data_IF_862159967916
#
_entry.id   IF_862159967916
#
_cell.length_a   1.000
_cell.length_b   1.000
_cell.length_c   1.000
_cell.angle_alpha   90.00
_cell.angle_beta   90.00
_cell.angle_gamma   90.00
#
_symmetry.space_group_name_H-M   'P 1'
#
loop_
_entity.id
_entity.type
_entity.pdbx_description
1 polymer ?
#
# COMPACT_ATOMS: atom_id res chain seq x y z
N UNK A 1 14.16 -2.29 -2.04
CA UNK A 1 12.94 -1.27 -3.06
C UNK A 1 12.41 -0.81 -1.55
N UNK A 2 12.42 0.51 -2.10
CA UNK A 2 11.78 1.22 -1.18
C UNK A 2 9.43 1.76 -1.89
N UNK A 3 8.80 1.40 -1.00
CA UNK A 3 7.38 2.05 -1.37
C UNK A 3 6.48 2.43 -0.40
N UNK A 4 6.15 2.97 -1.34
CA UNK A 4 5.07 3.74 -0.54
C UNK A 4 3.35 4.13 -1.37
N UNK A 5 2.46 4.64 -0.55
CA UNK A 5 1.04 4.30 -0.75
C UNK A 5 1.28 5.81 -0.01
N UNK A 6 0.08 6.76 -1.06
CA UNK A 6 -0.84 7.98 -0.80
C UNK A 6 -1.26 8.29 -1.40
N UNK A 7 -2.88 8.33 -0.66
CA UNK A 7 -3.91 9.43 -0.88
C UNK A 7 -3.52 10.58 -1.33
N UNK A 8 -3.92 11.25 -2.41
CA UNK A 8 -3.46 13.12 -2.66
C UNK A 8 -4.17 13.69 -2.43
N UNK A 9 -5.13 13.37 -2.05
CA UNK A 9 -6.42 14.66 -1.84
C UNK A 9 -6.88 15.07 -2.69
N UNK A 10 -7.14 14.48 -4.11
CA UNK A 10 -7.11 15.33 -5.44
C UNK A 10 -7.07 16.67 -5.68
N UNK A 11 -8.63 17.74 -6.03
CA UNK A 11 -8.32 19.43 -6.39
C UNK A 11 -9.00 19.65 -5.32
N UNK A 12 -9.00 19.16 -3.44
CA UNK A 12 -9.31 19.72 -2.87
C UNK A 12 -8.10 21.11 -1.79
N UNK A 13 -9.54 21.98 -1.22
CA UNK A 13 -8.04 22.87 -0.74
C UNK A 13 -7.21 23.54 -1.39
N UNK A 14 -6.02 23.62 -0.66
CA UNK A 14 -4.91 24.56 -1.88
C UNK A 14 -4.29 23.53 -2.85
N UNK A 15 -4.75 22.82 -3.79
CA UNK A 15 -4.18 21.89 -4.42
C UNK A 15 -3.17 22.29 -5.64
N UNK A 16 -2.58 23.22 -5.60
CA UNK A 16 -1.87 23.84 -6.65
C UNK A 16 -0.71 23.70 -5.85
N UNK A 17 -0.85 24.43 -3.91
CA UNK A 17 0.41 25.13 -3.45
C UNK A 17 0.70 23.01 -2.96
N UNK A 18 -0.09 22.03 -2.52
CA UNK A 18 -0.47 20.69 -2.04
C UNK A 18 0.42 19.91 -3.27
N UNK A 19 0.42 20.18 -4.39
CA UNK A 19 0.89 19.63 -5.62
C UNK A 19 2.45 19.63 -5.60
N UNK A 20 3.15 20.40 -5.47
CA UNK A 20 4.20 21.47 -4.86
C UNK A 20 4.95 20.63 -3.70
N UNK A 21 3.99 20.36 -2.49
CA UNK A 21 4.15 19.81 -1.35
C UNK A 21 4.69 18.17 -1.73
N UNK A 22 3.88 17.74 -1.93
CA UNK A 22 3.78 16.46 -2.52
C UNK A 22 5.16 16.39 -3.23
N UNK A 23 5.56 16.97 -4.10
CA UNK A 23 6.95 16.65 -5.41
C UNK A 23 7.94 16.74 -3.87
N UNK A 24 7.78 17.49 -3.19
CA UNK A 24 8.95 17.88 -2.41
C UNK A 24 9.30 16.49 -1.12
N UNK A 25 8.00 16.37 -0.73
CA UNK A 25 8.18 15.01 0.22
C UNK A 25 8.62 14.10 -0.67
N UNK A 26 8.17 13.45 -2.18
CA UNK A 26 8.41 12.32 -2.99
C UNK A 26 10.07 12.40 -3.32
N UNK A 27 10.54 13.75 -3.31
CA UNK A 27 12.28 14.07 -3.89
C UNK A 27 12.93 13.73 -2.49
N UNK A 28 12.48 13.99 -0.90
CA UNK A 28 13.25 13.80 -0.02
C UNK A 28 13.05 12.20 0.18
N UNK A 29 11.88 11.59 0.25
CA UNK A 29 11.96 10.16 0.97
C UNK A 29 12.44 9.34 -0.48
N UNK A 30 12.48 9.84 -1.92
CA UNK A 30 13.66 9.29 -3.00
C UNK A 30 12.50 7.55 -3.11
N UNK A 31 11.11 7.06 -2.96
CA UNK A 31 10.28 5.75 -3.48
C UNK A 31 11.05 5.02 -4.82
N UNK A 32 11.11 4.05 -4.53
CA UNK A 32 11.51 3.08 -6.21
C UNK A 32 9.75 3.02 -6.54
N UNK A 33 8.69 2.74 -5.84
CA UNK A 33 7.68 2.46 -6.43
C UNK A 33 6.43 3.21 -5.75
N UNK A 34 5.52 3.91 -6.54
CA UNK A 34 4.64 4.52 -5.60
C UNK A 34 3.03 4.34 -5.80
N UNK A 35 2.17 4.01 -5.47
CA UNK A 35 0.47 3.79 -5.56
C UNK A 35 0.30 5.22 -4.83
N UNK A 36 -0.82 5.99 -5.74
CA UNK A 36 -1.17 6.64 -5.56
C UNK A 36 -2.65 6.75 -5.93
N UNK A 37 -3.44 7.47 -4.90
CA UNK A 37 -5.12 7.52 -4.79
C UNK A 37 -5.01 8.81 -4.95
N UNK A 38 -6.63 9.36 -5.08
CA UNK A 38 -7.10 10.38 -6.12
C UNK A 38 -6.03 11.13 -6.18
N UNK A 39 -5.99 11.18 -7.74
CA UNK A 39 -4.90 11.17 -8.62
C UNK A 39 -6.38 12.20 -9.26
N UNK A 40 -5.72 13.15 -10.20
CA UNK A 40 -6.54 14.28 -11.06
C UNK A 40 -5.78 14.12 -12.27
N UNK A 41 -6.51 14.33 -13.19
CA UNK A 41 -6.78 14.55 -14.31
C UNK A 41 -7.46 15.71 -15.06
N UNK A 42 -6.93 16.49 -16.05
CA UNK A 42 -8.11 17.56 -16.63
C UNK A 42 -7.18 18.38 -17.43
N UNK A 43 -7.66 18.62 -19.23
CA UNK A 43 -7.62 19.18 -20.28
C UNK A 43 -6.04 18.90 -20.83
N UNK A 44 -5.38 17.69 -20.68
CA UNK A 44 -4.35 17.08 -21.31
C UNK A 44 -2.99 17.12 -19.59
N UNK A 45 -3.75 17.71 -19.00
CA UNK A 45 -2.56 17.56 -17.33
C UNK A 45 -3.48 16.24 -16.36
N UNK A 46 -2.04 15.67 -15.91
CA UNK A 46 -1.95 14.96 -14.69
C UNK A 46 -1.25 14.86 -14.20
N UNK A 47 -2.13 14.76 -12.67
CA UNK A 47 -1.34 15.01 -11.22
C UNK A 47 0.30 13.98 -11.52
N UNK A 48 -0.42 12.56 -11.62
CA UNK A 48 1.12 11.22 -11.77
C UNK A 48 1.18 11.61 -12.81
N UNK A 49 1.72 12.18 -14.12
CA UNK A 49 2.52 12.47 -14.86
C UNK A 49 3.30 13.42 -15.18
N UNK A 50 2.56 15.04 -13.88
CA UNK A 50 3.61 15.76 -13.67
C UNK A 50 4.31 15.14 -12.55
N UNK A 51 4.07 14.81 -11.90
CA UNK A 51 4.79 14.18 -10.64
C UNK A 51 6.06 13.01 -10.97
N UNK A 52 6.13 12.17 -11.98
CA UNK A 52 6.87 11.25 -12.54
C UNK A 52 7.53 12.07 -13.66
N UNK A 53 7.27 12.90 -14.17
CA UNK A 53 8.56 13.78 -15.35
C UNK A 53 9.19 15.03 -14.34
N UNK A 54 8.91 15.25 -13.00
CA UNK A 54 10.02 15.69 -12.23
C UNK A 54 10.69 14.87 -11.40
N UNK A 55 10.21 13.91 -11.41
CA UNK A 55 11.09 12.22 -10.85
C UNK A 55 12.06 11.63 -11.42
N UNK A 56 11.63 11.71 -12.77
CA UNK A 56 12.60 10.89 -13.64
C UNK A 56 11.86 9.36 -13.17
N UNK A 57 10.42 9.27 -13.26
CA UNK A 57 9.91 8.43 -13.12
C UNK A 57 8.87 7.72 -14.45
N UNK A 58 8.55 6.26 -14.43
CA UNK A 58 7.89 5.56 -15.49
C UNK A 58 6.58 5.61 -14.26
N UNK A 59 5.15 6.43 -15.39
CA UNK A 59 4.04 6.05 -14.62
C UNK A 59 2.70 5.72 -15.82
N UNK A 60 2.05 4.94 -14.75
CA UNK A 60 0.70 4.39 -15.47
C UNK A 60 -0.20 5.22 -14.52
N UNK A 61 -1.85 5.43 -15.22
CA UNK A 61 -2.95 5.51 -14.46
C UNK A 61 -4.01 5.13 -14.91
N UNK A 62 -5.09 4.81 -14.07
CA UNK A 62 -6.13 4.36 -14.26
C UNK A 62 -7.54 5.25 -13.81
N UNK A 63 -8.71 6.11 -14.67
CA UNK A 63 -9.34 7.05 -14.09
C UNK A 63 -10.89 6.38 -13.42
N UNK A 64 -11.30 6.73 -12.91
CA UNK A 64 -12.65 6.33 -11.96
C UNK A 64 -13.87 6.84 -13.66
N UNK A 65 -14.50 5.44 -13.53
CA UNK A 65 -15.58 5.64 -14.79
C UNK A 65 -16.37 6.67 -14.21
N UNK A 66 -16.74 6.44 -13.02
CA UNK A 66 -17.85 7.48 -12.43
C UNK A 66 -17.25 8.97 -11.53
N UNK A 67 -16.80 10.14 -12.37
CA UNK A 67 -16.39 10.93 -11.55
C UNK A 67 -16.90 11.83 -10.99
N UNK A 68 -18.27 11.79 -10.95
CA UNK A 68 -19.79 12.73 -11.21
C UNK A 68 -20.14 13.05 -9.53
N UNK A 69 -19.54 11.97 -8.56
CA UNK A 69 -19.85 12.47 -7.33
C UNK A 69 -18.47 13.70 -6.32
N UNK A 70 -17.66 13.40 -7.25
CA UNK A 70 -16.44 14.22 -6.62
C UNK A 70 -16.20 15.53 -7.55
N UNK A 71 -16.96 14.92 -9.14
CA UNK A 71 -16.88 16.26 -9.96
C UNK A 71 -17.64 17.85 -9.12
N UNK A 72 -18.51 17.43 -8.78
CA UNK A 72 -20.34 17.87 -7.86
C UNK A 72 -19.36 18.84 -6.56
N UNK A 73 -18.51 18.33 -5.91
CA UNK A 73 -17.80 18.02 -4.70
C UNK A 73 -16.90 19.61 -4.72
N UNK A 74 -16.80 19.84 -6.18
CA UNK A 74 -15.90 21.59 -6.36
C UNK A 74 -16.55 21.86 -7.26
N UNK A 75 -17.54 21.78 -8.21
CA UNK A 75 -17.92 22.61 -9.41
C UNK A 75 -17.31 21.96 -10.36
N UNK A 76 -16.45 21.36 -10.67
CA UNK A 76 -16.08 21.41 -12.35
C UNK A 76 -15.85 19.60 -12.46
N UNK A 77 -16.66 19.96 -14.06
CA UNK A 77 -17.39 18.27 -14.33
C UNK A 77 -16.15 17.75 -15.30
N UNK A 78 -14.98 18.54 -15.73
CA UNK A 78 -13.49 18.39 -16.36
C UNK A 78 -12.73 17.38 -15.71
N UNK A 79 -13.11 17.33 -14.62
CA UNK A 79 -11.55 16.81 -13.28
C UNK A 79 -12.07 15.66 -13.64
N UNK A 80 -11.21 14.54 -14.17
CA UNK A 80 -10.85 13.11 -13.65
C UNK A 80 -9.77 12.94 -12.21
N UNK A 81 -10.72 11.73 -11.81
CA UNK A 81 -10.17 11.58 -10.79
C UNK A 81 -10.21 9.82 -10.87
N UNK A 82 -8.61 9.56 -10.32
CA UNK A 82 -8.24 8.19 -9.96
C UNK A 82 -7.15 7.80 -9.64
N UNK A 83 -6.54 6.22 -9.94
CA UNK A 83 -4.98 6.02 -8.99
C UNK A 83 -4.11 5.78 -10.19
N UNK A 84 -2.69 5.95 -9.88
CA UNK A 84 -1.67 5.81 -10.19
C UNK A 84 -0.66 5.28 -9.60
N UNK A 85 0.40 4.57 -10.60
CA UNK A 85 1.54 4.01 -9.91
C UNK A 85 2.67 4.90 -10.92
N UNK A 86 3.41 5.04 -10.02
CA UNK A 86 5.00 5.36 -10.03
C UNK A 86 5.95 4.43 -9.66
N UNK A 87 6.96 4.45 -11.24
CA UNK A 87 7.80 3.61 -10.97
C UNK A 87 9.20 3.78 -11.41
N UNK A 88 10.44 3.62 -10.36
CA UNK A 88 11.56 3.82 -11.07
C UNK A 88 11.84 3.12 -12.34
N UNK A 89 11.29 1.82 -12.55
CA UNK A 89 12.12 1.08 -13.54
C UNK A 89 10.66 1.29 -14.68
N UNK A 90 10.90 0.85 -15.85
CA UNK A 90 9.85 0.61 -16.55
C UNK A 90 8.60 -0.38 -16.16
N UNK A 91 7.43 0.10 -17.38
CA UNK A 91 6.00 -0.52 -16.31
C UNK A 91 5.76 -1.16 -18.03
N UNK A 92 6.28 -2.85 -17.86
CA UNK A 92 5.80 -3.98 -18.66
C UNK A 92 4.19 -4.06 -19.13
N UNK A 93 3.49 -4.40 -18.11
CA UNK A 93 2.42 -4.72 -18.17
C UNK A 93 1.41 -3.63 -17.27
N UNK A 94 -0.05 -3.29 -17.64
CA UNK A 94 -0.87 -2.44 -16.97
C UNK A 94 -2.38 -3.82 -16.81
N UNK A 95 -3.44 -3.50 -15.50
CA UNK A 95 -4.77 -4.11 -16.05
C UNK A 95 -5.06 -3.56 -14.76
N UNK A 96 -6.61 -3.10 -15.18
CA UNK A 96 -7.79 -2.60 -14.18
C UNK A 96 -8.91 -3.79 -13.95
N UNK A 97 -9.02 -3.71 -12.53
CA UNK A 97 -10.58 -4.41 -12.15
C UNK A 97 -11.18 -3.46 -11.40
N UNK A 98 -12.49 -2.93 -12.44
CA UNK A 98 -13.68 -2.67 -11.40
C UNK A 98 -14.04 -3.34 -9.80
N UNK A 99 -14.38 -2.39 -9.04
CA UNK A 99 -14.67 -2.82 -7.99
C UNK A 99 -16.47 -2.97 -7.74
N UNK A 100 -16.63 -4.12 -7.09
CA UNK A 100 -18.39 -3.87 -6.73
C UNK A 100 -18.40 -2.51 -6.33
N UNK A 101 -19.45 -1.41 -6.35
CA UNK A 101 -20.45 -0.81 -6.34
C UNK A 101 -21.60 -0.86 -5.66
N UNK A 102 -22.15 0.36 -5.09
CA UNK A 102 -23.44 0.48 -3.97
C UNK A 102 -24.24 -0.14 -5.28
N UNK A 103 -25.60 -0.64 -4.49
CA UNK A 103 -26.55 -1.13 -5.60
C UNK A 103 -26.95 0.50 -5.74
N UNK A 104 -27.60 0.53 -7.48
CA UNK A 104 -27.95 1.64 -7.91
C UNK A 104 -27.01 2.93 -7.66
N UNK A 105 -25.98 3.31 -7.04
CA UNK A 105 -24.58 3.94 -7.46
C UNK A 105 -23.26 3.44 -7.69
N UNK A 106 -22.80 4.17 -8.92
CA UNK A 106 -21.13 3.84 -9.02
C UNK A 106 -20.41 4.89 -8.74
N UNK A 107 -19.37 4.49 -7.73
CA UNK A 107 -18.50 5.28 -6.84
C UNK A 107 -17.34 5.10 -7.95
N UNK A 108 -17.17 4.18 -8.98
CA UNK A 108 -16.05 3.99 -9.67
C UNK A 108 -14.90 3.46 -8.99
N UNK A 109 -14.71 3.18 -8.12
CA UNK A 109 -13.69 2.35 -7.82
C UNK A 109 -13.26 1.02 -8.47
N UNK A 110 -12.03 1.17 -8.19
CA UNK A 110 -10.78 0.33 -8.87
C UNK A 110 -9.52 -0.35 -8.21
N UNK A 111 -9.11 -1.23 -8.65
CA UNK A 111 -7.60 -1.52 -8.83
C UNK A 111 -6.97 -1.50 -10.26
N UNK A 112 -5.68 -1.24 -9.79
CA UNK A 112 -4.71 -0.85 -10.56
C UNK A 112 -3.67 -1.49 -10.84
N UNK A 113 -3.15 -2.46 -11.93
CA UNK A 113 -2.21 -3.80 -11.70
C UNK A 113 -1.10 -3.13 -12.39
N UNK A 114 0.08 -2.86 -11.86
CA UNK A 114 1.96 -2.38 -12.80
C UNK A 114 2.25 -3.66 -12.72
N UNK A 115 2.74 -4.40 -13.79
CA UNK A 115 3.88 -5.30 -13.67
C UNK A 115 4.96 -4.24 -13.94
N UNK A 116 5.76 -4.42 -13.00
CA UNK A 116 7.35 -3.31 -12.74
C UNK A 116 8.66 -4.66 -13.57
N UNK A 117 9.58 -3.89 -14.20
CA UNK A 117 10.53 -4.79 -14.47
C UNK A 117 11.71 -4.54 -13.83
N UNK A 118 11.80 -4.53 -12.61
CA UNK A 118 13.14 -3.76 -11.72
C UNK A 118 14.06 -5.09 -11.84
N UNK A 119 15.42 -4.53 -12.26
CA UNK A 119 16.95 -4.98 -12.13
C UNK A 119 16.75 -6.60 -11.96
N UNK A 120 15.90 -7.23 -10.60
CA UNK A 120 16.32 -8.40 -10.74
C UNK A 120 14.91 -9.61 -11.20
N UNK A 121 13.96 -8.95 -11.40
CA UNK A 121 12.59 -9.64 -10.72
C UNK A 121 12.07 -8.50 -11.66
N UNK A 122 10.78 -8.97 -12.23
CA UNK A 122 9.35 -8.82 -12.11
C UNK A 122 8.58 -8.27 -11.00
N UNK A 123 7.87 -6.94 -10.49
CA UNK A 123 7.28 -7.13 -8.86
C UNK A 123 6.00 -6.71 -9.62
N UNK A 124 5.07 -7.68 -9.05
CA UNK A 124 3.71 -7.21 -9.33
C UNK A 124 2.84 -6.49 -8.15
N UNK A 125 2.55 -5.10 -8.77
CA UNK A 125 2.66 -3.75 -8.25
C UNK A 125 1.11 -3.40 -7.85
N UNK A 126 0.30 -2.98 -7.42
CA UNK A 126 -1.14 -3.04 -7.60
C UNK A 126 -1.61 -1.32 -6.48
N UNK A 127 -2.23 -1.14 -6.85
CA UNK A 127 -3.32 -0.05 -6.03
C UNK A 127 -4.25 0.27 -6.10
N UNK A 128 -5.33 0.82 -5.03
CA UNK A 128 -6.55 0.64 -4.52
C UNK A 128 -7.15 1.73 -4.03
N UNK A 129 -8.42 2.38 -4.32
CA UNK A 129 -8.78 3.03 -2.95
C UNK A 129 -10.42 2.75 -3.44
N UNK A 130 -10.71 2.25 -2.15
CA UNK A 130 -12.04 1.80 -1.84
C UNK A 130 -13.48 2.36 -1.00
N UNK A 131 -14.29 1.90 -1.20
CA UNK A 131 -15.73 3.01 -0.97
C UNK A 131 -15.23 3.54 0.71
N UNK A 132 -15.41 4.87 0.28
CA UNK A 132 -15.43 5.76 1.58
C UNK A 132 -16.43 6.18 2.86
N UNK A 133 -18.33 5.57 2.27
CA UNK A 133 -18.57 5.74 3.02
C UNK A 133 -18.44 4.97 4.63
N UNK A 134 -19.11 5.61 5.73
CA UNK A 134 -18.53 4.99 7.02
C UNK A 134 -19.12 3.27 7.69
N UNK A 135 -20.28 3.61 6.75
CA UNK A 135 -21.58 2.58 6.93
C UNK A 135 -21.16 1.04 5.58
N UNK A 136 -20.41 1.21 4.94
CA UNK A 136 -20.18 0.93 3.75
C UNK A 136 -19.36 -0.74 4.16
N UNK A 137 -18.69 -1.15 5.21
CA UNK A 137 -18.19 -2.39 5.50
C UNK A 137 -18.24 -3.27 4.59
N UNK A 138 -19.63 -3.75 4.69
CA UNK A 138 -20.06 -5.29 3.75
C UNK A 138 -20.08 -4.85 2.04
N UNK A 139 -19.51 -3.87 1.71
CA UNK A 139 -19.27 -3.26 0.58
C UNK A 139 -17.53 -3.47 0.16
N UNK A 140 -16.77 -2.98 1.29
CA UNK A 140 -15.56 -3.11 1.16
C UNK A 140 -15.37 -4.26 1.34
N UNK A 141 -15.75 -5.03 1.83
CA UNK A 141 -15.46 -6.82 2.43
C UNK A 141 -15.98 -7.73 0.67
N UNK A 142 -16.60 -6.96 -0.04
CA UNK A 142 -16.70 -7.28 -1.46
C UNK A 142 -15.60 -7.40 -2.51
N UNK A 143 -15.12 -5.60 -1.77
CA UNK A 143 -14.32 -4.87 -2.88
C UNK A 143 -12.90 -5.77 -2.41
N UNK A 144 -12.57 -6.28 -1.57
CA UNK A 144 -11.45 -6.71 -1.27
C UNK A 144 -11.57 -8.25 -1.79
N UNK A 145 -12.66 -8.79 -1.72
CA UNK A 145 -12.77 -10.43 -2.29
C UNK A 145 -12.64 -10.01 -3.75
N UNK A 146 -12.71 -8.93 -4.50
CA UNK A 146 -12.50 -8.95 -6.09
C UNK A 146 -11.17 -8.73 -6.51
N UNK A 147 -10.32 -7.68 -5.68
CA UNK A 147 -8.98 -7.30 -5.21
C UNK A 147 -8.40 -8.49 -5.30
N UNK A 148 -8.97 -9.07 -4.50
CA UNK A 148 -7.82 -10.34 -4.21
C UNK A 148 -7.43 -11.66 -5.26
N UNK A 149 -8.52 -12.00 -5.84
CA UNK A 149 -8.63 -12.15 -7.25
C UNK A 149 -8.10 -11.81 -8.03
N UNK A 150 -8.18 -10.20 -8.21
CA UNK A 150 -7.00 -9.64 -9.46
C UNK A 150 -6.02 -9.75 -9.16
N UNK A 151 -5.37 -9.53 -7.98
CA UNK A 151 -4.14 -9.73 -7.26
C UNK A 151 -3.63 -11.19 -7.45
N UNK A 152 -4.33 -12.32 -6.92
CA UNK A 152 -3.68 -13.80 -7.66
C UNK A 152 -3.53 -14.15 -8.99
N UNK A 153 -4.25 -13.26 -9.65
CA UNK A 153 -4.31 -13.58 -10.88
C UNK A 153 -3.11 -12.99 -11.73
N UNK A 154 -2.97 -11.89 -11.35
CA UNK A 154 -1.88 -11.03 -11.90
C UNK A 154 -0.72 -11.23 -10.72
N UNK A 155 -0.09 -12.02 -10.11
CA UNK A 155 0.92 -12.49 -9.31
C UNK A 155 1.28 -14.11 -9.57
N UNK A 156 0.91 -14.87 -10.56
CA UNK A 156 1.00 -15.87 -10.58
C UNK A 156 2.47 -16.09 -11.16
N UNK A 157 3.31 -17.21 -10.46
CA UNK A 157 4.74 -17.48 -10.85
C UNK A 157 5.81 -16.77 -11.15
N UNK A 158 5.60 -15.15 -10.42
CA UNK A 158 6.35 -13.83 -10.07
C UNK A 158 7.33 -14.19 -8.67
N UNK A 159 8.86 -14.36 -8.93
CA UNK A 159 9.78 -14.39 -7.63
C UNK A 159 9.08 -13.60 -6.78
N UNK A 160 8.77 -12.32 -6.55
CA UNK A 160 8.81 -11.49 -6.42
C UNK A 160 7.27 -11.08 -5.37
N UNK A 161 6.74 -11.29 -4.43
CA UNK A 161 5.42 -11.29 -3.84
C UNK A 161 4.96 -10.36 -4.47
N UNK A 162 3.46 -10.38 -4.43
CA UNK A 162 2.47 -8.81 -4.42
C UNK A 162 3.03 -7.84 -3.92
N UNK A 163 2.71 -6.78 -4.07
CA UNK A 163 2.82 -5.57 -3.19
C UNK A 163 1.34 -4.82 -3.74
N UNK A 164 0.55 -4.77 -2.97
CA UNK A 164 -0.69 -4.20 -2.65
C UNK A 164 -0.90 -2.63 -1.96
N UNK A 165 -0.90 -1.46 -2.40
CA UNK A 165 -1.03 -0.30 -1.49
C UNK A 165 -2.50 0.13 -2.18
N UNK A 166 -2.78 1.02 -1.08
CA UNK A 166 -4.36 1.96 -1.15
C UNK A 166 -4.67 2.74 -0.07
N UNK A 167 -5.53 3.33 0.06
CA UNK A 167 -6.07 3.95 1.42
C UNK A 167 -8.10 3.05 0.89
N UNK A 168 -8.07 2.10 1.70
CA UNK A 168 -8.79 1.24 2.61
C UNK A 168 -9.81 1.52 2.52
N UNK A 169 -10.17 2.79 3.15
CA UNK A 169 -11.22 3.46 3.96
C UNK A 169 -11.81 2.65 5.31
N UNK A 170 -10.69 1.87 5.86
CA UNK A 170 -11.07 0.91 6.71
C UNK A 170 -10.26 0.55 7.78
N UNK A 171 -10.33 0.53 8.91
CA UNK A 171 -9.70 0.42 10.01
C UNK A 171 -9.02 -0.86 10.29
N UNK A 172 -7.86 -1.19 10.97
CA UNK A 172 -6.84 -2.22 10.72
C UNK A 172 -7.57 -3.66 11.46
N UNK A 173 -8.99 -3.42 11.87
CA UNK A 173 -9.25 -4.70 12.79
C UNK A 173 -10.74 -4.61 12.20
N UNK A 174 -10.99 -4.12 11.36
CA UNK A 174 -12.29 -4.27 10.52
C UNK A 174 -12.29 -5.65 9.58
N UNK A 175 -12.90 -5.81 9.29
CA UNK A 175 -13.63 -7.44 8.65
C UNK A 175 -12.78 -7.44 6.91
N UNK A 176 -13.16 -6.42 6.22
CA UNK A 176 -12.27 -6.19 5.14
C UNK A 176 -10.63 -5.86 5.22
N UNK A 177 -10.26 -5.60 5.84
CA UNK A 177 -8.61 -5.16 6.51
C UNK A 177 -8.35 -7.25 6.17
N UNK A 178 -8.69 -7.47 7.77
CA UNK A 178 -8.59 -8.52 7.87
C UNK A 178 -8.92 -9.71 7.12
N UNK A 179 -10.24 -9.45 6.46
CA UNK A 179 -10.44 -10.83 4.81
C UNK A 179 -9.63 -10.64 3.99
N UNK A 180 -9.07 -9.28 3.31
CA UNK A 180 -7.82 -9.03 2.02
C UNK A 180 -6.90 -9.78 2.81
N UNK A 181 -6.40 -9.38 4.05
CA UNK A 181 -5.17 -10.14 4.71
C UNK A 181 -4.60 -11.70 4.37
N UNK A 182 -5.82 -12.53 5.15
CA UNK A 182 -6.39 -13.85 5.00
C UNK A 182 -5.33 -14.37 6.04
N UNK A 183 -4.40 -13.49 6.88
CA UNK A 183 -3.86 -14.73 7.66
C UNK A 183 -4.10 -14.47 9.35
N UNK A 184 -5.11 -13.64 9.43
CA UNK A 184 -6.06 -13.60 10.90
C UNK A 184 -7.44 -14.04 10.34
N UNK A 185 -8.05 -14.75 9.49
CA UNK A 185 -8.98 -14.89 8.34
C UNK A 185 -8.87 -16.14 7.59
N UNK A 186 -9.99 -16.53 7.70
CA UNK A 186 -9.50 -17.79 5.89
C UNK A 186 -9.79 -16.40 5.12
N UNK A 187 -8.57 -16.60 4.39
CA UNK A 187 -8.00 -16.07 3.06
C UNK A 187 -9.42 -16.56 2.19
N UNK A 188 -9.49 -15.18 0.92
CA UNK A 188 -10.49 -15.09 -0.05
C UNK A 188 -9.85 -16.20 -0.92
N UNK A 189 -8.58 -15.76 -1.25
CA UNK A 189 -7.95 -16.91 -2.19
C UNK A 189 -7.19 -18.15 -1.82
N UNK A 190 -7.70 -19.45 -1.71
CA UNK A 190 -7.14 -20.55 -1.05
C UNK A 190 -5.47 -20.55 -1.27
N UNK A 191 -5.08 -20.66 -0.24
CA UNK A 191 -3.72 -20.56 -0.11
C UNK A 191 -2.86 -18.87 -0.56
N UNK A 192 -3.47 -18.04 -0.45
CA UNK A 192 -2.82 -16.71 -0.60
C UNK A 192 -3.06 -16.11 0.81
N UNK A 193 -1.76 -15.30 1.32
CA UNK A 193 -1.57 -14.36 2.22
C UNK A 193 -1.44 -13.32 2.06
N UNK A 194 -1.56 -11.83 2.49
CA UNK A 194 -1.25 -10.59 2.25
C UNK A 194 -0.86 -10.09 3.48
N UNK A 195 0.30 -9.92 3.79
CA UNK A 195 0.91 -9.45 5.56
C UNK A 195 0.56 -7.76 5.17
N UNK A 196 0.05 -7.35 6.30
CA UNK A 196 -0.14 -5.75 5.99
C UNK A 196 1.65 -5.63 6.65
N UNK A 197 2.49 -4.17 6.29
CA UNK A 197 3.75 -4.05 6.58
C UNK A 197 3.47 -3.64 7.88
N UNK A 198 2.66 -3.16 8.70
CA UNK A 198 2.50 -2.42 9.30
C UNK A 198 2.44 -3.73 10.96
N UNK A 199 2.44 -4.67 10.75
CA UNK A 199 2.76 -5.91 11.49
C UNK A 199 4.14 -6.07 12.09
N UNK A 200 5.50 -5.22 11.16
CA UNK A 200 6.70 -4.84 11.22
C UNK A 200 6.77 -3.42 12.27
N UNK A 201 6.13 -3.08 12.18
CA UNK A 201 6.39 -1.67 12.87
C UNK A 201 6.51 -1.76 14.32
N UNK A 202 7.70 -0.72 14.83
CA UNK A 202 8.02 -0.34 15.96
C UNK A 202 6.72 0.11 16.34
N UNK A 203 6.05 -0.53 17.47
CA UNK A 203 4.12 -0.26 18.24
C UNK A 203 4.41 0.82 18.88
N UNK A 204 5.59 1.63 19.47
CA UNK A 204 5.88 2.92 19.74
C UNK A 204 5.45 4.17 18.32
N UNK A 205 5.69 3.80 16.91
CA UNK A 205 5.13 4.24 16.21
C UNK A 205 3.71 4.84 15.82
N UNK A 206 3.27 6.41 15.55
CA UNK A 206 1.85 6.44 15.29
C UNK A 206 1.37 6.14 14.24
N UNK A 207 1.05 5.12 14.19
CA UNK A 207 0.05 4.72 12.99
C UNK A 207 -0.78 5.28 11.67
N UNK A 208 -1.42 5.91 12.61
CA UNK A 208 -2.35 6.84 11.79
C UNK A 208 -2.39 7.93 10.87
N UNK A 209 -2.69 7.34 9.35
CA UNK A 209 -2.85 8.21 8.43
C UNK A 209 -4.07 9.05 8.18
N UNK A 210 -4.58 8.73 8.17
CA UNK A 210 -6.09 9.77 8.59
C UNK A 210 -6.05 10.20 10.57
N UNK A 211 -4.91 11.83 10.62
CA UNK A 211 -4.69 12.22 11.44
C UNK A 211 -5.13 13.26 11.99
N UNK A 212 -5.77 13.47 13.37
CA UNK A 212 -6.34 14.69 13.91
C UNK A 212 -5.75 15.62 14.43
N UNK A 213 -4.34 15.57 13.73
CA UNK A 213 -3.05 16.76 13.83
C UNK A 213 -2.88 17.28 12.83
N UNK A 214 -3.66 16.64 11.64
CA UNK A 214 -3.85 17.60 10.16
C UNK A 214 -4.89 18.28 10.39
N UNK A 215 -4.78 19.75 10.13
CA UNK A 215 -5.90 20.55 9.62
C UNK A 215 -7.28 20.09 9.20
N UNK A 216 -6.93 19.77 8.04
CA UNK A 216 -8.18 18.78 7.24
C UNK A 216 -8.50 17.67 7.55
N UNK A 217 -8.42 17.27 8.46
CA UNK A 217 -8.64 16.03 9.20
C UNK A 217 -9.25 16.44 10.09
N UNK A 218 -8.52 17.51 11.37
CA UNK A 218 -9.25 17.66 12.70
C UNK A 218 -10.70 18.91 12.29
N UNK A 219 -10.59 19.22 11.30
CA UNK A 219 -12.61 19.93 10.52
C UNK A 219 -13.68 18.78 10.92
N UNK A 220 -13.08 17.63 10.08
CA UNK A 220 -14.22 16.52 10.74
C UNK A 220 -14.43 16.08 11.72
N UNK A 221 -13.47 15.95 12.69
CA UNK A 221 -13.97 15.72 13.77
C UNK A 221 -13.87 13.71 14.21
N UNK A 222 -13.49 13.26 13.23
CA UNK A 222 -13.01 12.19 13.13
C UNK A 222 -11.73 11.58 14.17
N UNK A 223 -11.98 9.89 14.16
CA UNK A 223 -11.02 9.72 15.20
C UNK A 223 -10.00 9.80 14.52
N UNK A 224 -8.31 9.52 14.96
CA UNK A 224 -7.32 10.02 14.53
C UNK A 224 -7.00 7.92 14.14
N UNK A 225 -6.98 7.23 12.61
CA UNK A 225 -6.68 6.41 12.39
C UNK A 225 -5.87 5.90 11.14
N UNK A 226 -5.03 4.49 11.01
CA UNK A 226 -5.06 3.99 9.72
C UNK A 226 -6.09 3.53 8.51
N UNK A 227 -6.07 4.08 7.59
CA UNK A 227 -6.62 3.78 6.44
C UNK A 227 -6.48 3.74 5.01
N UNK A 228 -4.86 3.76 5.01
CA UNK A 228 -3.69 3.78 4.03
C UNK A 228 -2.79 2.25 4.35
N UNK A 229 -2.69 1.30 3.64
CA UNK A 229 -2.10 -0.08 3.89
C UNK A 229 -1.31 -0.33 2.52
N UNK A 230 -0.19 -0.90 2.80
CA UNK A 230 1.20 -2.10 2.07
C UNK A 230 0.89 -2.98 2.30
N UNK A 231 0.30 -4.36 1.99
CA UNK A 231 0.31 -5.28 1.81
C UNK A 231 1.13 -5.76 1.12
N UNK A 232 1.82 -7.20 1.69
CA UNK A 232 2.93 -7.97 0.79
C UNK A 232 2.75 -9.32 0.91
N UNK A 233 2.56 -10.11 -0.21
CA UNK A 233 2.80 -11.63 -0.25
C UNK A 233 3.68 -12.07 0.93
N UNK A 234 3.48 -13.39 1.14
CA UNK A 234 5.08 -14.05 1.86
C UNK A 234 6.26 -13.73 0.88
N UNK A 235 7.35 -13.75 1.66
CA UNK A 235 8.78 -13.52 1.55
C UNK A 235 8.96 -14.62 -0.03
N UNK A 236 9.34 -14.32 -1.05
CA UNK A 236 9.78 -15.06 -2.02
C UNK A 236 11.58 -15.28 -1.84
N UNK A 237 12.14 -16.62 -3.02
CA UNK A 237 13.20 -16.93 -2.71
C UNK A 237 14.25 -16.16 -2.55
N UNK A 238 15.35 -16.86 -1.61
CA UNK A 238 16.44 -15.45 -0.88
C UNK A 238 15.75 -14.33 -0.08
N UNK A 239 14.24 -14.31 0.32
CA UNK A 239 13.53 -13.07 1.30
C UNK A 239 13.28 -12.17 0.09
N UNK A 240 13.45 -12.13 -0.63
CA UNK A 240 12.50 -10.96 -1.66
C UNK A 240 11.48 -10.92 -1.64
N UNK A 241 11.00 -9.51 -0.87
CA UNK A 241 9.60 -8.69 -0.66
C UNK A 241 9.80 -8.50 1.10
N UNK A 242 10.74 -9.24 1.72
CA UNK A 242 10.75 -9.28 2.98
C UNK A 242 10.15 -8.10 3.36
N UNK A 243 9.80 -7.53 4.30
CA UNK A 243 9.83 -6.04 5.09
C UNK A 243 11.02 -5.65 6.29
N UNK A 244 11.17 -5.01 5.80
CA UNK A 244 13.15 -4.43 6.57
C UNK A 244 12.40 -3.11 7.60
N UNK A 245 11.27 -2.37 7.40
CA UNK A 245 11.43 -1.03 7.81
C UNK A 245 10.05 -1.01 7.21
N UNK A 246 8.84 -0.08 8.02
CA UNK A 246 7.66 0.58 7.57
C UNK A 246 7.77 1.88 8.56
N UNK A 247 7.39 3.35 7.89
CA UNK A 247 6.91 4.27 8.92
C UNK A 247 5.62 5.24 7.96
N UNK A 248 5.30 6.05 8.81
CA UNK A 248 4.48 7.26 8.12
C UNK A 248 6.00 8.00 7.48
N UNK A 249 5.03 8.81 6.95
CA UNK A 249 5.85 10.13 5.26
C UNK A 249 4.75 11.12 5.27
N UNK A 250 5.13 12.43 4.85
CA UNK A 250 4.53 13.54 4.60
C UNK A 250 3.58 13.50 5.58
N UNK A 251 3.60 13.41 6.58
CA UNK A 251 2.88 13.65 7.84
C UNK A 251 2.78 14.89 8.82
N UNK A 252 3.47 15.87 7.85
CA UNK A 252 3.88 17.17 8.25
C UNK A 252 3.62 18.48 7.55
N UNK A 253 3.59 19.86 7.63
CA UNK A 253 3.51 20.52 6.23
C UNK A 253 4.53 20.60 5.86
N UNK A 254 4.96 20.99 4.51
CA UNK A 254 6.15 21.45 4.16
C UNK A 254 6.20 23.25 3.50
N UNK A 255 6.81 24.30 3.61
CA UNK A 255 6.83 25.27 3.90
C UNK A 255 5.74 26.03 4.14
N UNK A 256 4.79 25.75 5.32
CA UNK A 256 3.23 25.84 6.54
C UNK A 256 2.37 25.25 4.58
N UNK A 257 2.52 23.97 3.91
CA UNK A 257 1.91 23.54 3.48
C UNK A 257 1.71 22.36 3.48
N UNK A 258 0.61 21.65 4.01
CA UNK A 258 -0.10 20.13 4.10
C UNK A 258 0.01 19.74 2.48
N UNK A 259 0.34 18.88 2.39
CA UNK A 259 0.53 17.86 1.08
C UNK A 259 -0.73 17.14 0.97
N UNK A 260 -1.13 16.52 1.77
CA UNK A 260 -2.35 15.85 1.55
C UNK A 260 -3.10 15.73 3.39
N UNK A 261 -4.84 15.52 3.03
CA UNK A 261 -4.78 15.11 4.70
C UNK A 261 -4.87 13.74 4.69
N UNK A 262 -4.43 13.06 4.14
CA UNK A 262 -3.73 11.56 4.39
C UNK A 262 -2.31 11.87 4.38
N UNK A 263 -2.00 11.02 5.70
CA UNK A 263 -0.07 10.49 5.87
C UNK A 263 0.00 9.58 4.73
N UNK A 264 0.78 9.36 4.11
CA UNK A 264 1.84 8.67 3.12
C UNK A 264 2.15 7.47 4.06
N UNK A 265 2.36 5.96 4.06
CA UNK A 265 2.92 4.60 4.22
C UNK A 265 4.19 4.32 3.25
N UNK A 266 5.42 4.17 3.64
CA UNK A 266 6.48 3.90 3.06
C UNK A 266 6.93 2.59 3.80
N UNK A 267 7.22 1.43 2.94
CA UNK A 267 8.33 0.63 3.41
C UNK A 267 9.11 0.32 2.93
N UNK A 268 10.60 -0.03 2.90
CA UNK A 268 11.32 -0.82 2.91
C UNK A 268 11.43 -2.14 2.83
N UNK A 269 11.50 -2.76 1.90
CA UNK A 269 11.24 -4.23 1.39
C UNK A 269 12.78 -5.12 0.79
N UNK A 270 13.00 -5.51 1.21
CA UNK A 270 14.49 -6.53 0.58
C UNK A 270 14.23 -6.63 -0.72
N UNK A 271 15.39 -6.68 -1.75
CA UNK A 271 15.78 -6.66 -3.14
C UNK A 271 16.64 -7.51 -3.11
N UNK A 272 16.99 -8.08 -4.41
CA UNK A 272 18.46 -8.49 -5.02
C UNK A 272 19.76 -7.87 -4.26
N UNK A 273 19.73 -6.74 -4.42
CA UNK A 273 20.86 -5.80 -4.27
C UNK A 273 21.82 -5.77 -2.72
N UNK A 274 20.92 -6.33 -1.86
CA UNK A 274 20.97 -6.40 -0.57
C UNK A 274 21.47 -8.01 0.19
N UNK A 275 21.35 -8.80 -1.17
CA UNK A 275 22.48 -10.76 -1.19
C UNK A 275 23.53 -10.80 -0.46
N UNK A 276 24.45 -9.43 -0.10
CA UNK A 276 25.77 -9.66 0.18
C UNK A 276 25.83 -9.21 1.96
N UNK A 277 24.62 -9.48 2.65
CA UNK A 277 25.60 -9.91 4.45
C UNK A 277 25.19 -11.24 4.42
N UNK A 278 25.84 -11.64 5.00
CA UNK A 278 25.52 -13.47 5.62
C UNK A 278 25.11 -13.49 7.18
N UNK A 279 24.10 -14.18 7.11
CA UNK A 279 23.25 -14.50 7.93
C UNK A 279 23.95 -14.91 9.41
N UNK A 280 24.66 -13.73 10.10
CA UNK A 280 25.57 -14.24 11.11
C UNK A 280 24.75 -14.52 12.69
N UNK A 281 23.74 -15.17 12.68
CA UNK A 281 22.56 -15.67 13.65
C UNK A 281 23.37 -17.37 13.78
N UNK A 282 24.25 -17.40 14.10
CA UNK A 282 24.90 -18.95 14.56
C UNK A 282 23.93 -18.62 16.21
N UNK A 283 23.04 -19.25 16.62
CA UNK A 283 22.64 -19.61 17.77
C UNK A 283 23.53 -20.73 18.56
N UNK A 284 23.85 -20.86 19.69
CA UNK A 284 24.67 -21.61 20.05
C UNK A 284 23.77 -23.45 19.78
N UNK A 285 25.17 -24.62 19.00
CA UNK A 285 24.65 -25.83 19.44
C UNK A 285 23.89 -26.14 20.45
N UNK A 286 22.79 -27.25 20.20
CA UNK A 286 22.10 -27.47 21.64
C UNK A 286 23.20 -28.59 22.22
N UNK A 287 23.89 -28.38 23.31
CA UNK A 287 24.21 -29.33 24.22
C UNK A 287 24.15 -31.04 23.80
N UNK A 288 24.62 -31.83 23.61
CA UNK A 288 24.55 -33.56 23.53
C UNK A 288 24.46 -33.94 25.07
N UNK A 289 23.68 -34.27 25.66
CA UNK A 289 23.45 -34.72 26.51
C UNK A 289 24.31 -36.14 26.67
N UNK A 290 25.67 -36.45 27.51
CA UNK A 290 26.09 -37.40 28.19
C UNK A 290 25.35 -38.17 28.74
N UNK A 291 24.85 -39.73 27.94
CA UNK A 291 24.47 -40.60 28.46
C UNK A 291 25.88 -41.04 30.11
N UNK A 292 25.27 -40.91 30.81
CA UNK A 292 25.85 -41.85 31.83
C UNK A 292 24.78 -43.36 32.75
N UNK A 293 25.21 -44.39 31.89
CA UNK A 293 25.08 -45.72 31.83
C UNK A 293 25.85 -46.05 33.69
N UNK A 294 25.59 -46.48 34.50
CA UNK A 294 26.12 -47.69 34.73
C UNK A 294 25.96 -47.97 36.71
N UNK A 295 25.64 -49.08 36.66
CA UNK A 295 25.45 -49.92 37.53
C UNK A 295 25.16 -50.26 39.38
N UNK A 296 24.50 -50.84 40.02
CA UNK A 296 23.89 -50.96 40.97
C UNK A 296 23.34 -51.83 41.60
N UNK A 297 23.62 -53.03 41.51
CA UNK A 297 22.94 -54.08 41.98
C UNK A 297 23.26 -54.43 43.63
N UNK A 298 22.18 -54.79 44.67
CA UNK A 298 21.82 -55.52 45.60
C UNK A 298 20.80 -54.75 46.31
N UNK A 299 19.49 -55.63 46.47
CA UNK A 299 19.27 -56.68 47.36
C UNK A 299 19.15 -56.45 49.17
N UNK A 300 18.22 -56.47 49.11
CA UNK A 300 16.97 -57.54 50.23
C UNK A 300 15.58 -57.07 50.15
#
# INVERSE_FOLDING_TARGET
MRVLTWNVWWRFGPWEQRRDAVLAVLRDLRPDVVGLQEVWARDGENLARWLASRLGMHWTWAPSRAPQGWQRRIGDHAVEVGNAVLSRWPIAERATAELPAPEGEDDGRLALYAGIDAPSCRVPFFTTHLSSADDASALRCRQVEELARFVAAHSEGTAFPPVVTGDFNAWPDSDEVRRFGGYKTAPVVPGRVLVDVWEYADPAQPSATWDAANPYVAARHSPSVRIDYIHVGPPGPGGLGAVRSVRRAGDGPVAGVWPSDHAAVLADLRDHSDAAEPDTATGPAPATRADKDSKGRRAV
#
